data_IF_297451257801
#
_entry.id   IF_297451257801
#
_cell.length_a   1.000
_cell.length_b   1.000
_cell.length_c   1.000
_cell.angle_alpha   90.00
_cell.angle_beta   90.00
_cell.angle_gamma   90.00
#
_symmetry.space_group_name_H-M   'P 1'
#
loop_
_entity.id
_entity.type
_entity.pdbx_description
1 polymer ?
#
# COMPACT_ATOMS: atom_id res chain seq x y z
N UNK A 1 -8.82 18.90 10.93
CA UNK A 1 -8.28 18.65 10.90
C UNK A 1 -7.41 18.51 11.72
N UNK A 2 -7.32 17.61 11.53
CA UNK A 2 -6.32 18.31 12.50
C UNK A 2 -5.29 18.23 11.88
N UNK A 3 -4.53 18.90 11.47
CA UNK A 3 -3.54 18.70 11.26
C UNK A 3 -2.73 18.62 12.06
N UNK A 4 -3.13 18.72 12.99
CA UNK A 4 -2.42 18.77 13.68
C UNK A 4 -1.52 18.24 14.05
N UNK A 5 -1.27 16.99 14.30
CA UNK A 5 0.07 16.45 14.70
C UNK A 5 0.97 16.36 13.47
N UNK A 6 2.20 16.79 13.14
CA UNK A 6 2.92 16.22 12.36
C UNK A 6 2.82 14.89 11.82
N UNK A 7 2.97 14.28 10.43
CA UNK A 7 2.75 13.04 10.26
C UNK A 7 4.43 12.41 10.69
N UNK A 8 4.69 11.30 11.16
CA UNK A 8 5.91 10.90 11.24
C UNK A 8 6.80 10.84 9.49
N UNK A 9 7.84 11.01 10.10
CA UNK A 9 9.04 10.85 9.01
C UNK A 9 8.88 9.45 8.21
N UNK A 10 8.60 9.44 6.84
CA UNK A 10 8.50 8.06 6.15
C UNK A 10 10.09 7.96 5.78
N UNK A 11 10.78 6.78 5.65
CA UNK A 11 12.07 7.01 5.01
C UNK A 11 11.35 6.69 3.58
N UNK A 12 11.79 7.03 2.50
CA UNK A 12 11.45 7.08 1.08
C UNK A 12 12.10 5.62 0.54
N UNK A 13 11.83 4.95 -0.34
CA UNK A 13 11.67 3.65 -1.22
C UNK A 13 13.05 3.85 -2.00
N UNK A 14 13.61 2.57 -2.57
CA UNK A 14 14.89 2.80 -3.08
C UNK A 14 14.40 2.57 -4.74
N UNK A 15 14.15 3.26 -5.53
CA UNK A 15 13.57 3.06 -6.65
C UNK A 15 14.05 2.41 -7.80
N UNK A 16 13.76 1.93 -8.32
CA UNK A 16 14.53 1.31 -9.66
C UNK A 16 13.89 1.53 -11.06
N UNK A 17 14.08 0.81 -12.35
CA UNK A 17 13.39 1.27 -13.31
C UNK A 17 12.11 0.50 -13.39
N UNK A 18 12.01 -1.02 -12.60
CA UNK A 18 11.02 -1.68 -12.76
C UNK A 18 9.66 -1.18 -11.74
N UNK A 19 10.49 -0.17 -10.87
CA UNK A 19 9.45 0.08 -9.76
C UNK A 19 8.86 1.70 -10.08
N UNK A 20 9.44 2.50 -11.05
CA UNK A 20 9.70 4.31 -10.83
C UNK A 20 8.30 4.45 -11.14
N UNK A 21 7.67 3.66 -12.33
CA UNK A 21 6.09 4.41 -12.80
C UNK A 21 4.92 4.04 -11.65
N UNK A 22 5.40 2.69 -10.27
CA UNK A 22 4.74 2.88 -9.32
C UNK A 22 4.65 3.82 -8.04
N UNK A 23 6.11 4.03 -7.99
CA UNK A 23 6.33 5.43 -6.99
C UNK A 23 6.27 6.77 -7.76
N UNK A 24 5.89 6.90 -8.89
CA UNK A 24 5.84 7.90 -9.68
C UNK A 24 4.12 8.45 -9.59
N UNK A 25 3.13 7.30 -9.66
CA UNK A 25 1.82 7.04 -9.56
C UNK A 25 1.77 7.67 -8.50
N UNK A 26 2.28 7.39 -6.90
CA UNK A 26 2.11 7.58 -5.62
C UNK A 26 2.41 8.60 -4.57
N UNK A 27 3.10 9.80 -5.81
CA UNK A 27 3.42 10.72 -5.68
C UNK A 27 2.03 11.71 -6.02
N UNK A 28 1.45 11.07 -7.31
CA UNK A 28 -0.08 11.89 -7.74
C UNK A 28 -1.15 10.98 -7.05
N UNK A 29 -1.28 10.58 -5.94
CA UNK A 29 -2.22 9.91 -5.13
C UNK A 29 -2.79 8.75 -5.50
N UNK A 30 -1.61 7.74 -6.06
CA UNK A 30 -3.02 6.90 -7.18
C UNK A 30 -1.74 5.42 -6.58
N UNK A 31 -2.76 4.46 -5.85
CA UNK A 31 -1.67 2.73 -5.81
C UNK A 31 -2.00 2.25 -7.11
N UNK A 32 -0.91 1.91 -7.36
CA UNK A 32 -1.52 0.88 -8.56
C UNK A 32 -0.48 -0.50 -8.25
N UNK A 33 -1.23 -1.42 -8.59
CA UNK A 33 -0.27 -2.98 -8.70
C UNK A 33 -0.73 -3.36 -10.11
N UNK A 34 0.22 -4.23 -10.04
CA UNK A 34 0.37 -5.31 -11.47
C UNK A 34 -0.76 -5.62 -11.99
N UNK A 35 -0.85 -5.80 -13.36
CA UNK A 35 -2.27 -6.92 -13.84
C UNK A 35 -1.32 -6.98 -15.30
N UNK A 36 -1.66 -8.38 -15.12
CA UNK A 36 -1.60 -9.56 -16.34
C UNK A 36 -2.78 -9.78 -17.41
N UNK A 37 -2.42 -9.39 -18.46
CA UNK A 37 -3.29 -9.34 -19.71
C UNK A 37 -3.22 -11.05 -20.21
N UNK A 38 -2.21 -11.83 -20.08
CA UNK A 38 -2.47 -13.11 -20.30
C UNK A 38 -3.25 -13.90 -19.55
N UNK A 39 -3.24 -13.77 -17.99
CA UNK A 39 -3.88 -14.75 -17.64
C UNK A 39 -4.77 -13.87 -16.36
N UNK A 40 -4.84 -12.72 -16.44
CA UNK A 40 -5.61 -11.91 -15.75
C UNK A 40 -5.46 -11.37 -14.21
N UNK A 41 -4.21 -12.14 -13.79
CA UNK A 41 -4.41 -11.80 -12.43
C UNK A 41 -3.80 -10.79 -12.42
N UNK A 42 -4.28 -10.19 -11.18
CA UNK A 42 -3.33 -8.93 -10.28
C UNK A 42 -2.43 -9.32 -9.43
N UNK A 43 -1.36 -8.43 -9.30
CA UNK A 43 -0.12 -8.67 -8.49
C UNK A 43 0.53 -7.98 -7.75
N UNK A 44 1.39 -7.77 -6.52
CA UNK A 44 1.89 -7.29 -5.78
C UNK A 44 3.17 -7.64 -5.30
N UNK A 45 4.32 -6.62 -5.58
CA UNK A 45 4.96 -5.43 -6.08
C UNK A 45 4.72 -5.47 -7.79
N UNK A 46 5.39 -4.52 -8.63
CA UNK A 46 5.57 -4.54 -9.73
C UNK A 46 6.45 -4.79 -10.21
N UNK A 47 7.06 -5.59 -11.14
CA UNK A 47 7.78 -6.73 -11.90
C UNK A 47 7.35 -6.50 -13.29
N UNK A 48 8.10 -6.99 -14.16
CA UNK A 48 7.79 -6.38 -15.52
C UNK A 48 7.60 -8.16 -16.29
N UNK A 49 7.57 -9.18 -15.69
CA UNK A 49 7.17 -10.41 -15.76
C UNK A 49 6.21 -11.11 -14.81
N UNK A 50 4.83 -11.71 -15.12
CA UNK A 50 3.74 -12.08 -14.14
C UNK A 50 4.41 -13.38 -13.30
N UNK A 51 4.28 -13.17 -12.05
CA UNK A 51 4.86 -14.01 -11.15
C UNK A 51 3.92 -15.29 -11.04
N UNK A 52 2.60 -15.50 -12.27
CA UNK A 52 2.26 -16.27 -11.78
C UNK A 52 1.57 -17.20 -13.21
N UNK A 53 2.33 -16.77 -14.36
CA UNK A 53 2.19 -16.96 -15.85
C UNK A 53 3.38 -16.98 -16.67
N UNK A 54 3.98 -15.75 -16.01
CA UNK A 54 5.69 -15.70 -16.58
C UNK A 54 5.82 -15.21 -17.73
N UNK A 55 4.76 -14.18 -18.03
CA UNK A 55 3.68 -13.22 -19.15
C UNK A 55 4.37 -12.51 -19.26
N UNK A 56 5.23 -11.80 -20.62
CA UNK A 56 5.75 -9.99 -20.48
C UNK A 56 4.44 -9.40 -20.38
N UNK A 57 3.18 -9.63 -21.21
CA UNK A 57 2.17 -8.47 -21.51
C UNK A 57 1.33 -8.08 -19.81
N UNK A 58 2.33 -7.50 -19.35
CA UNK A 58 2.15 -6.90 -17.83
C UNK A 58 1.79 -5.12 -17.73
N UNK A 59 1.10 -4.93 -16.77
CA UNK A 59 0.60 -3.38 -16.98
C UNK A 59 0.31 -2.80 -15.68
N UNK A 60 0.60 -2.04 -15.32
CA UNK A 60 0.03 -1.06 -14.13
C UNK A 60 -1.19 -1.03 -14.14
N UNK A 61 -2.27 -0.88 -12.90
CA UNK A 61 -3.95 -1.01 -13.20
C UNK A 61 -3.65 -0.15 -11.48
N UNK A 62 -4.94 0.86 -11.78
CA UNK A 62 -5.22 1.98 -10.63
C UNK A 62 -5.70 0.56 -9.16
N UNK A 63 -5.85 1.11 -8.20
CA UNK A 63 -6.79 0.72 -7.18
C UNK A 63 -7.47 1.31 -6.86
N UNK A 64 -8.82 1.29 -5.96
CA UNK A 64 -9.46 1.44 -5.31
C UNK A 64 -9.54 2.66 -4.06
N UNK A 65 -7.93 1.68 -3.39
CA UNK A 65 -7.86 2.08 -2.32
C UNK A 65 -8.73 1.63 -1.15
N UNK A 66 -9.38 0.71 -1.57
CA UNK A 66 -10.40 -0.11 -0.56
C UNK A 66 -9.36 -1.63 -0.32
N UNK A 67 -9.93 -2.21 1.22
CA UNK A 67 -8.55 -2.86 1.59
C UNK A 67 -9.60 -3.44 3.12
N UNK A 68 -9.26 -4.24 3.35
CA UNK A 68 -9.86 -5.13 4.80
C UNK A 68 -8.50 -5.80 5.17
N UNK A 69 -8.60 -5.76 6.35
CA UNK A 69 -7.11 -6.29 7.32
C UNK A 69 -7.18 -7.34 7.28
N UNK A 70 -6.03 -8.09 6.61
CA UNK A 70 -5.64 -9.25 6.19
C UNK A 70 -5.30 -10.57 7.82
N UNK A 71 -4.33 -9.82 8.41
CA UNK A 71 -3.91 -9.72 10.01
C UNK A 71 -2.61 -8.70 10.13
N UNK A 72 -2.78 -8.21 10.95
CA UNK A 72 -1.69 -7.27 11.60
C UNK A 72 -0.71 -7.24 13.05
N UNK A 73 0.33 -6.81 13.04
CA UNK A 73 0.15 -6.69 14.34
C UNK A 73 1.07 -5.23 15.08
N UNK A 74 0.33 -4.53 16.44
CA UNK A 74 0.67 -3.57 16.89
C UNK A 74 2.16 -3.80 18.03
N UNK A 75 3.38 -2.92 17.72
CA UNK A 75 4.85 -2.74 18.29
C UNK A 75 4.46 -1.89 19.20
N UNK A 76 4.80 -2.17 20.36
CA UNK A 76 4.55 -0.96 21.80
C UNK A 76 5.65 -0.58 21.92
N UNK A 77 5.80 0.85 22.07
CA UNK A 77 7.10 1.61 22.75
C UNK A 77 6.57 3.10 22.77
N UNK A 78 7.61 3.91 22.54
CA UNK A 78 7.30 5.12 22.49
C UNK A 78 6.45 6.22 22.00
N UNK A 79 6.64 5.56 20.20
CA UNK A 79 5.90 5.54 19.29
C UNK A 79 5.04 4.15 18.70
N UNK A 80 4.15 3.91 19.17
CA UNK A 80 3.46 2.56 18.90
C UNK A 80 3.37 2.48 17.31
N UNK A 81 3.54 1.48 16.78
CA UNK A 81 2.84 1.50 15.34
C UNK A 81 2.67 -0.01 15.01
N UNK A 82 1.34 -0.08 13.91
CA UNK A 82 0.69 -1.16 13.19
C UNK A 82 1.54 -1.97 11.87
N UNK A 83 1.78 -2.62 11.78
CA UNK A 83 2.24 -3.05 10.24
C UNK A 83 1.12 -4.54 10.21
N UNK A 84 0.82 -4.65 9.34
CA UNK A 84 -0.60 -4.93 9.06
C UNK A 84 -0.59 -5.43 7.26
N UNK A 85 -1.08 -6.88 6.88
CA UNK A 85 -1.65 -7.46 5.53
C UNK A 85 -2.48 -6.88 5.12
N UNK A 86 -2.93 -6.06 4.03
CA UNK A 86 -4.30 -5.90 3.58
C UNK A 86 -4.42 -6.40 2.28
N UNK A 87 -5.33 -6.89 2.24
CA UNK A 87 -6.16 -7.35 0.97
C UNK A 87 -6.95 -6.65 0.57
N UNK A 88 -6.54 -5.85 -0.91
CA UNK A 88 -6.99 -4.77 -1.45
C UNK A 88 -8.36 -5.53 -2.44
N UNK A 89 -9.21 -4.95 -2.52
CA UNK A 89 -10.56 -5.34 -3.18
C UNK A 89 -10.20 -5.66 -4.68
N UNK A 90 -9.22 -5.39 -5.12
CA UNK A 90 -8.73 -6.05 -6.43
C UNK A 90 -8.02 -7.44 -6.45
N UNK A 91 -7.58 -7.81 -5.23
CA UNK A 91 -7.52 -9.19 -5.01
C UNK A 91 -5.87 -8.88 -4.14
N UNK A 92 -4.98 -8.75 -4.49
CA UNK A 92 -3.38 -8.67 -4.41
C UNK A 92 -3.47 -8.28 -2.53
N UNK A 93 -2.61 -9.28 -1.74
CA UNK A 93 -2.60 -8.42 0.08
C UNK A 93 -1.45 -8.39 0.11
N UNK A 94 -1.36 -7.08 0.48
CA UNK A 94 -0.17 -6.24 0.79
C UNK A 94 0.18 -6.40 1.71
N UNK A 95 1.77 -5.86 2.25
CA UNK A 95 2.07 -5.35 3.49
C UNK A 95 2.80 -3.66 3.56
N UNK A 96 1.69 -3.41 4.59
CA UNK A 96 1.78 -1.42 5.08
C UNK A 96 1.46 -0.96 6.29
N UNK A 97 1.15 -0.50 6.71
CA UNK A 97 1.21 0.07 8.19
C UNK A 97 -0.25 0.71 8.24
N UNK A 98 -1.07 0.72 9.22
CA UNK A 98 -1.99 1.24 9.62
C UNK A 98 -1.94 2.28 10.11
N UNK A 99 -2.71 3.28 10.07
CA UNK A 99 -1.99 4.75 10.52
C UNK A 99 -3.31 5.44 11.00
N UNK A 100 -3.63 6.87 12.12
CA UNK A 100 -4.25 7.94 12.17
C UNK A 100 -5.68 6.89 12.39
N UNK A 101 -5.47 6.19 13.73
CA UNK A 101 -6.54 5.43 14.63
C UNK A 101 -6.66 4.58 15.34
N UNK A 102 -6.92 4.70 16.31
CA UNK A 102 -7.18 3.61 17.54
C UNK A 102 -6.43 2.17 17.85
N UNK A 103 -5.16 2.04 17.47
CA UNK A 103 -4.43 0.45 17.27
C UNK A 103 -5.46 -0.34 18.48
N UNK A 104 -5.67 -0.03 19.30
CA UNK A 104 -7.04 -1.04 20.27
C UNK A 104 -7.79 -1.38 19.68
N UNK A 105 -8.59 -0.61 18.56
CA UNK A 105 -9.86 -1.43 17.99
C UNK A 105 -9.67 -1.56 16.81
N UNK A 106 -8.48 -2.34 16.68
CA UNK A 106 -8.29 -3.15 15.21
C UNK A 106 -8.85 -4.63 15.43
N UNK A 107 -9.24 -4.87 14.09
CA UNK A 107 -9.66 -6.49 13.82
C UNK A 107 -9.40 -6.90 12.33
N UNK A 108 -9.23 -8.45 12.73
CA UNK A 108 -9.32 -8.97 11.20
C UNK A 108 -10.19 -8.54 10.45
N UNK A 109 -9.98 -8.38 9.03
CA UNK A 109 -11.88 -8.32 8.45
C UNK A 109 -12.05 -6.81 8.72
N UNK A 110 -11.16 -6.04 9.25
CA UNK A 110 -11.92 -4.67 9.42
C UNK A 110 -11.47 -4.21 7.94
N UNK A 111 -12.46 -2.67 7.66
CA UNK A 111 -12.17 -2.40 6.28
C UNK A 111 -11.51 -1.14 6.35
N UNK A 112 -10.63 -0.74 5.91
CA UNK A 112 -9.92 -0.19 5.40
C UNK A 112 -9.46 1.14 4.31
N UNK A 113 -9.10 1.96 4.68
CA UNK A 113 -8.70 2.89 2.93
C UNK A 113 -7.37 3.33 2.80
N UNK A 114 -7.10 3.86 1.89
CA UNK A 114 -5.53 4.21 1.60
C UNK A 114 -5.50 5.18 2.02
N UNK A 115 -4.32 5.66 2.54
CA UNK A 115 -3.60 7.14 2.79
C UNK A 115 -2.55 7.03 2.28
N UNK A 116 -1.88 8.20 1.89
CA UNK A 116 -0.57 8.70 1.52
C UNK A 116 0.46 8.91 2.27
N UNK A 117 1.78 8.84 2.70
CA UNK A 117 2.85 9.50 3.82
C UNK A 117 3.67 10.23 2.78
N UNK A 118 3.28 11.28 2.78
CA UNK A 118 4.68 11.71 1.78
C UNK A 118 6.45 11.78 2.01
N UNK A 119 7.48 11.24 1.40
CA UNK A 119 8.41 10.97 1.70
C UNK A 119 9.56 11.99 1.53
N UNK A 120 9.24 13.27 1.02
CA UNK A 120 9.88 14.43 1.01
C UNK A 120 10.61 13.98 -0.51
N UNK A 121 10.42 13.03 -0.91
CA UNK A 121 11.94 12.81 -1.99
C UNK A 121 10.81 12.53 -3.56
N UNK A 122 9.96 13.42 -3.47
CA UNK A 122 8.95 12.63 -4.96
C UNK A 122 8.34 11.55 -4.94
N UNK A 123 7.75 11.07 -3.92
CA UNK A 123 7.27 9.80 -3.74
C UNK A 123 6.19 10.05 -2.01
N UNK A 124 5.49 8.97 -2.34
CA UNK A 124 4.55 8.70 -0.93
C UNK A 124 4.49 7.32 -0.92
N UNK A 125 4.33 6.77 0.19
CA UNK A 125 4.07 5.56 0.37
C UNK A 125 2.67 5.19 0.81
N UNK A 126 2.22 4.19 0.40
CA UNK A 126 1.16 4.22 0.45
C UNK A 126 0.47 2.89 2.38
N UNK A 127 -0.37 4.03 2.61
CA UNK A 127 -0.48 3.36 4.30
C UNK A 127 -2.11 3.08 4.27
N UNK A 128 -2.77 2.67 5.26
CA UNK A 128 -3.78 2.36 5.00
C UNK A 128 -4.56 2.89 7.01
N UNK A 129 -5.73 3.36 6.75
CA UNK A 129 -6.34 3.90 7.80
C UNK A 129 -7.61 3.13 8.20
N UNK A 130 -8.54 3.12 8.99
CA UNK A 130 -9.70 2.61 9.25
C UNK A 130 -10.85 3.20 8.12
N UNK A 131 -11.74 2.35 7.35
CA UNK A 131 -12.67 3.12 6.63
C UNK A 131 -13.64 3.72 7.26
#
# INVERSE_FOLDING_TARGET
MSEAKPKAKVRAPKINFETKAFWDATAQGKLNVGKCDDCGEHYYYPRPLCPFCFSDKTRLAECSGNGVIYTYSVTMGKEPYTIAYVTLAEGPTILTNIVECDFAKLAIGQKVKLVFYDTGEGSAVPMFTVA
#
